data_IF_681487073947
#
_entry.id   IF_681487073947
#
_cell.length_a   1.000
_cell.length_b   1.000
_cell.length_c   1.000
_cell.angle_alpha   90.00
_cell.angle_beta   90.00
_cell.angle_gamma   90.00
#
_symmetry.space_group_name_H-M   'P 1'
#
loop_
_entity.id
_entity.type
_entity.pdbx_description
1 polymer ?
#
# COMPACT_ATOMS: atom_id res chain seq x y z
N UNK A 1 -18.21 -15.21 -14.68
CA UNK A 1 -17.25 -14.39 -15.10
C UNK A 1 -17.52 -12.92 -15.80
N UNK A 2 -18.71 -13.24 -16.64
CA UNK A 2 -18.33 -12.24 -17.89
C UNK A 2 -19.11 -10.92 -17.84
N UNK A 3 -19.96 -10.74 -16.57
CA UNK A 3 -20.87 -9.63 -16.69
C UNK A 3 -19.76 -8.59 -15.82
N UNK A 4 -19.00 -8.52 -14.79
CA UNK A 4 -18.44 -7.69 -13.89
C UNK A 4 -17.20 -7.50 -14.89
N UNK A 5 -16.52 -8.66 -15.82
CA UNK A 5 -15.05 -7.94 -16.36
C UNK A 5 -16.23 -7.21 -17.82
N UNK A 6 -17.19 -7.51 -18.42
CA UNK A 6 -17.95 -6.71 -19.11
C UNK A 6 -18.46 -5.41 -18.47
N UNK A 7 -18.63 -5.24 -17.62
CA UNK A 7 -18.81 -4.04 -16.47
C UNK A 7 -17.43 -2.83 -16.54
N UNK A 8 -16.49 -3.42 -16.48
CA UNK A 8 -15.12 -2.72 -16.24
C UNK A 8 -14.92 -2.59 -18.09
N UNK A 9 -15.05 -3.12 -18.75
CA UNK A 9 -14.67 -2.57 -20.03
C UNK A 9 -15.76 -1.58 -20.48
N UNK A 10 -16.88 -2.12 -20.34
CA UNK A 10 -18.14 -0.52 -20.56
C UNK A 10 -17.51 0.57 -19.92
N UNK A 11 -17.49 0.78 -18.41
CA UNK A 11 -16.29 2.07 -17.94
C UNK A 11 -15.55 2.42 -18.75
N UNK A 12 -14.82 1.81 -19.09
CA UNK A 12 -13.42 1.95 -19.45
C UNK A 12 -13.80 2.54 -21.44
N UNK A 13 -15.16 2.30 -21.82
CA UNK A 13 -15.05 2.29 -23.27
C UNK A 13 -15.91 4.06 -23.19
N UNK A 14 -16.45 3.93 -21.83
CA UNK A 14 -17.23 4.96 -21.76
C UNK A 14 -16.15 6.81 -21.74
N UNK A 15 -15.24 6.39 -21.02
CA UNK A 15 -14.10 7.23 -21.09
C UNK A 15 -13.30 7.14 -22.50
N UNK A 16 -12.78 5.94 -22.94
CA UNK A 16 -11.65 6.24 -23.48
C UNK A 16 -12.29 6.14 -25.50
N UNK A 17 -13.67 5.53 -25.22
CA UNK A 17 -13.76 5.11 -26.75
C UNK A 17 -13.73 3.50 -27.20
N UNK A 18 -14.24 2.65 -28.17
CA UNK A 18 -13.92 1.67 -28.63
C UNK A 18 -12.74 1.03 -28.61
N UNK A 19 -12.35 -0.06 -27.69
CA UNK A 19 -10.93 -1.01 -27.92
C UNK A 19 -10.86 -1.12 -29.60
N UNK A 20 -9.74 -1.17 -30.14
CA UNK A 20 -8.90 -1.63 -31.23
C UNK A 20 -9.62 -3.03 -32.11
N UNK A 21 -9.81 -3.95 -31.46
CA UNK A 21 -10.15 -5.14 -31.80
C UNK A 21 -11.68 -5.85 -30.77
N UNK A 22 -12.15 -4.73 -29.74
CA UNK A 22 -13.51 -5.08 -29.18
C UNK A 22 -13.06 -5.92 -28.25
N UNK A 23 -13.36 -6.22 -27.38
CA UNK A 23 -13.72 -7.27 -26.23
C UNK A 23 -14.69 -8.52 -26.10
N UNK A 24 -13.81 -10.14 -26.39
CA UNK A 24 -14.73 -11.28 -26.32
C UNK A 24 -14.48 -11.90 -25.10
N UNK A 25 -14.00 -11.17 -24.37
CA UNK A 25 -14.56 -11.72 -22.69
C UNK A 25 -13.25 -12.42 -22.49
N UNK A 26 -12.03 -12.50 -23.14
CA UNK A 26 -10.95 -13.37 -23.19
C UNK A 26 -9.67 -13.19 -23.24
N UNK A 27 -9.62 -11.47 -23.91
CA UNK A 27 -8.55 -11.43 -24.10
C UNK A 27 -8.44 -10.04 -23.26
N UNK A 28 -8.04 -10.17 -21.98
CA UNK A 28 -8.01 -9.05 -20.59
C UNK A 28 -6.55 -8.02 -21.34
N UNK A 29 -5.98 -7.98 -22.43
CA UNK A 29 -4.80 -6.95 -22.53
C UNK A 29 -5.26 -6.19 -24.13
N UNK A 30 -5.87 -5.40 -23.71
CA UNK A 30 -6.51 -4.03 -24.75
C UNK A 30 -6.24 -3.18 -25.31
N UNK A 31 -6.46 -2.39 -26.23
CA UNK A 31 -5.63 -1.45 -26.94
C UNK A 31 -6.71 -0.45 -27.18
N UNK A 32 -6.56 1.12 -26.49
CA UNK A 32 -7.38 2.07 -26.76
C UNK A 32 -7.02 3.44 -27.30
N UNK A 33 -7.94 4.59 -27.71
CA UNK A 33 -7.04 5.62 -28.04
C UNK A 33 -6.54 6.62 -27.02
N UNK A 34 -5.48 6.89 -26.78
CA UNK A 34 -4.81 7.77 -25.44
C UNK A 34 -5.45 9.10 -25.36
N UNK A 35 -6.20 9.47 -24.53
CA UNK A 35 -6.93 10.53 -24.46
C UNK A 35 -6.20 11.91 -24.18
N UNK A 36 -4.73 11.99 -23.76
CA UNK A 36 -3.74 12.37 -23.57
C UNK A 36 -3.01 13.07 -25.02
N UNK A 37 -2.57 11.91 -25.46
CA UNK A 37 -2.43 11.69 -27.80
C UNK A 37 -3.45 12.74 -28.41
N UNK A 38 -4.38 12.90 -28.33
CA UNK A 38 -5.77 13.24 -28.68
C UNK A 38 -5.49 14.53 -27.99
N UNK A 39 -5.40 14.90 -26.86
CA UNK A 39 -5.21 16.34 -26.00
C UNK A 39 -4.16 16.87 -27.31
N UNK A 40 -2.86 16.21 -26.81
CA UNK A 40 -1.55 16.98 -28.18
C UNK A 40 -1.47 16.88 -29.18
N UNK A 41 -2.58 15.67 -29.80
CA UNK A 41 -1.80 15.78 -31.27
C UNK A 41 -3.32 15.56 -31.76
N UNK A 42 -4.00 16.07 -31.40
CA UNK A 42 -5.74 15.98 -32.14
C UNK A 42 -6.05 14.57 -32.49
N UNK A 43 -7.17 14.80 -32.90
CA UNK A 43 -8.63 13.07 -33.13
C UNK A 43 -7.88 12.83 -34.12
N UNK A 44 -6.27 12.64 -34.82
CA UNK A 44 -6.04 11.81 -35.53
C UNK A 44 -5.38 11.09 -35.14
N UNK A 45 -5.09 10.63 -33.66
CA UNK A 45 -4.58 10.33 -32.59
C UNK A 45 -5.56 9.28 -32.21
N UNK A 46 -6.92 9.05 -32.25
CA UNK A 46 -7.79 8.03 -31.71
C UNK A 46 -7.82 6.68 -32.98
N UNK A 47 -7.20 7.32 -33.78
CA UNK A 47 -6.97 5.70 -34.95
C UNK A 47 -5.30 4.97 -34.34
N UNK A 48 -4.81 5.47 -33.66
CA UNK A 48 -3.64 4.87 -33.18
C UNK A 48 -3.38 4.30 -32.05
N UNK A 49 -4.71 3.95 -31.18
CA UNK A 49 -4.51 2.86 -30.19
C UNK A 49 -3.19 2.60 -29.31
N UNK A 50 -2.24 3.86 -28.61
CA UNK A 50 -1.43 4.04 -28.27
C UNK A 50 -1.39 3.33 -26.84
N UNK A 51 -2.87 3.27 -26.10
CA UNK A 51 -3.39 3.16 -24.43
C UNK A 51 -3.03 2.02 -24.52
N UNK A 52 -2.04 1.11 -24.07
CA UNK A 52 -2.30 -0.39 -23.64
C UNK A 52 -2.69 -0.16 -22.31
N UNK A 53 -4.16 -1.61 -22.00
CA UNK A 53 -4.59 -1.39 -20.26
C UNK A 53 -4.84 -3.09 -20.14
N UNK A 54 -3.93 -3.48 -19.44
CA UNK A 54 -4.73 -4.42 -18.49
C UNK A 54 -5.44 -4.66 -17.49
N UNK A 55 -6.87 -5.61 -18.05
CA UNK A 55 -8.09 -5.42 -17.35
C UNK A 55 -7.74 -6.54 -15.73
N UNK A 56 -6.81 -7.59 -15.79
CA UNK A 56 -6.40 -8.38 -14.81
C UNK A 56 -6.14 -7.87 -13.88
N UNK A 57 -4.31 -7.31 -14.50
CA UNK A 57 -3.45 -6.58 -13.62
C UNK A 57 -3.83 -4.98 -12.91
N UNK A 58 -5.07 -4.66 -13.45
CA UNK A 58 -6.21 -3.11 -13.08
C UNK A 58 -5.01 -2.13 -13.59
N UNK A 59 -3.90 -2.38 -14.83
CA UNK A 59 -3.45 -1.26 -15.01
C UNK A 59 -3.39 -0.87 -16.62
N UNK A 60 -2.68 0.31 -16.65
CA UNK A 60 -3.07 1.12 -18.32
C UNK A 60 -0.89 1.73 -18.32
N UNK A 61 -0.71 1.99 -19.64
CA UNK A 61 0.33 2.69 -20.37
C UNK A 61 0.35 2.96 -21.55
N UNK A 62 0.43 4.25 -21.84
CA UNK A 62 0.45 4.61 -23.25
C UNK A 62 2.27 4.98 -23.87
N UNK A 63 1.93 4.32 -24.97
CA UNK A 63 3.76 3.87 -25.33
C UNK A 63 4.31 5.29 -25.71
N UNK A 64 3.40 5.80 -26.34
CA UNK A 64 3.67 7.04 -26.86
C UNK A 64 4.04 8.30 -26.17
N UNK A 65 2.90 8.41 -25.07
CA UNK A 65 3.41 9.52 -24.44
C UNK A 65 4.53 8.93 -23.33
N UNK A 66 5.09 7.97 -22.96
CA UNK A 66 6.71 7.83 -22.34
C UNK A 66 7.69 7.87 -22.88
N UNK A 67 7.49 7.63 -24.37
CA UNK A 67 8.83 7.51 -25.28
C UNK A 67 8.95 9.03 -25.08
N UNK A 68 8.26 9.73 -25.49
CA UNK A 68 8.42 11.78 -25.34
C UNK A 68 8.49 12.03 -23.68
N UNK A 69 8.74 11.19 -22.82
CA UNK A 69 9.19 12.05 -21.53
C UNK A 69 7.75 11.91 -20.67
N UNK A 70 6.73 12.35 -21.00
CA UNK A 70 5.62 12.38 -20.15
C UNK A 70 4.52 11.11 -19.97
N UNK A 71 4.72 10.64 -19.27
CA UNK A 71 4.53 9.32 -18.74
C UNK A 71 3.09 9.37 -18.39
N UNK A 72 2.22 8.32 -19.41
CA UNK A 72 1.09 8.54 -19.19
C UNK A 72 0.84 6.89 -18.57
N UNK A 73 0.95 6.58 -17.52
CA UNK A 73 0.50 4.70 -17.23
C UNK A 73 -0.02 5.18 -15.48
N UNK A 74 -0.28 4.06 -14.87
CA UNK A 74 -0.56 3.69 -13.66
C UNK A 74 -1.58 2.58 -13.40
N UNK A 75 -2.78 2.79 -12.65
CA UNK A 75 -4.60 1.49 -12.06
C UNK A 75 -4.72 2.41 -13.32
N UNK A 76 -5.74 1.42 -13.68
CA UNK A 76 -7.43 1.97 -14.06
C UNK A 76 -8.03 2.60 -13.40
N UNK A 77 -7.53 2.97 -11.93
CA UNK A 77 -8.49 3.72 -10.96
C UNK A 77 -8.14 5.11 -11.03
N UNK A 78 -6.42 5.37 -11.39
CA UNK A 78 -5.89 6.58 -12.38
C UNK A 78 -6.40 6.83 -13.10
N UNK A 79 -6.23 6.24 -14.34
CA UNK A 79 -6.95 6.51 -15.59
C UNK A 79 -8.22 7.23 -15.49
N UNK A 80 -9.13 6.62 -14.49
CA UNK A 80 -10.89 6.83 -14.18
C UNK A 80 -10.82 8.23 -13.91
N UNK A 81 -10.55 8.71 -12.70
CA UNK A 81 -10.21 9.90 -11.55
C UNK A 81 -9.11 11.23 -12.45
N UNK A 82 -8.43 10.54 -13.50
CA UNK A 82 -7.92 11.43 -15.26
C UNK A 82 -9.07 12.04 -16.24
N UNK A 83 -9.51 11.12 -16.38
CA UNK A 83 -10.09 11.20 -17.20
C UNK A 83 -12.14 10.61 -17.24
N UNK A 84 -13.07 10.21 -16.27
CA UNK A 84 -13.67 9.84 -16.08
C UNK A 84 -14.09 10.71 -14.63
N UNK A 85 -15.30 10.53 -13.90
CA UNK A 85 -15.80 11.29 -13.16
C UNK A 85 -15.42 10.40 -11.55
N UNK A 86 -15.64 10.22 -10.66
CA UNK A 86 -16.22 10.08 -9.21
C UNK A 86 -17.09 8.61 -9.26
N UNK A 87 -18.14 9.20 -9.63
CA UNK A 87 -19.31 8.05 -10.12
C UNK A 87 -18.65 6.98 -10.67
N UNK A 88 -17.77 6.61 -11.65
CA UNK A 88 -16.70 5.50 -12.57
C UNK A 88 -15.80 4.82 -11.98
N UNK A 89 -15.38 5.60 -10.96
CA UNK A 89 -14.17 5.69 -10.42
C UNK A 89 -15.02 4.75 -9.02
N UNK A 90 -16.20 5.03 -8.29
CA UNK A 90 -16.82 4.35 -7.29
C UNK A 90 -17.61 3.05 -8.14
N UNK A 91 -18.28 3.18 -9.20
CA UNK A 91 -18.87 1.80 -9.92
C UNK A 91 -17.57 0.60 -10.28
N UNK A 92 -16.68 1.50 -10.72
CA UNK A 92 -14.69 0.74 -11.01
C UNK A 92 -15.04 -0.66 -9.86
N UNK A 93 -14.77 0.47 -8.28
CA UNK A 93 -14.33 -0.06 -7.33
C UNK A 93 -15.27 -1.29 -6.72
N UNK A 94 -16.83 -0.93 -7.33
CA UNK A 94 -17.95 -1.85 -6.43
C UNK A 94 -17.54 -2.91 -7.19
N UNK A 95 -17.28 -3.55 -8.86
CA UNK A 95 -17.27 -4.41 -9.71
C UNK A 95 -15.63 -4.97 -9.27
N UNK A 96 -14.78 -4.74 -9.04
CA UNK A 96 -13.64 -5.30 -8.50
C UNK A 96 -13.91 -5.62 -7.02
N UNK A 97 -14.70 -5.20 -6.10
CA UNK A 97 -15.08 -6.38 -5.10
C UNK A 97 -16.72 -7.13 -5.55
N UNK A 98 -17.17 -7.15 -6.37
CA UNK A 98 -17.91 -7.92 -6.54
C UNK A 98 -17.07 -9.30 -7.65
N UNK A 99 -16.35 -9.25 -8.14
CA UNK A 99 -15.23 -9.85 -8.90
C UNK A 99 -14.67 -10.83 -7.45
N UNK A 100 -13.78 -10.27 -6.67
CA UNK A 100 -13.50 -10.41 -5.88
C UNK A 100 -14.08 -11.54 -5.03
N UNK A 101 -15.11 -10.97 -4.66
CA UNK A 101 -16.28 -11.78 -3.53
C UNK A 101 -16.80 -12.86 -4.26
N UNK A 102 -16.57 -12.96 -5.60
CA UNK A 102 -17.47 -14.06 -6.36
C UNK A 102 -16.86 -15.74 -6.65
N UNK A 103 -17.46 -16.63 -6.50
CA UNK A 103 -16.82 -18.01 -6.11
C UNK A 103 -16.06 -18.59 -7.13
N UNK A 104 -16.96 -17.95 -8.55
CA UNK A 104 -16.66 -18.24 -9.83
C UNK A 104 -14.97 -17.70 -10.14
N UNK A 105 -14.81 -16.68 -9.28
CA UNK A 105 -13.45 -16.68 -9.63
C UNK A 105 -12.55 -17.38 -9.09
N UNK A 106 -12.80 -17.97 -7.89
CA UNK A 106 -11.53 -18.69 -6.95
C UNK A 106 -11.94 -19.94 -8.40
N UNK A 107 -12.25 -20.72 -8.80
CA UNK A 107 -12.29 -21.77 -9.33
C UNK A 107 -12.42 -22.11 -11.48
N UNK A 108 -12.21 -20.66 -11.76
CA UNK A 108 -11.90 -20.58 -12.95
C UNK A 108 -10.27 -19.92 -14.02
N UNK A 109 -9.61 -19.03 -12.72
CA UNK A 109 -8.43 -18.51 -12.98
C UNK A 109 -6.89 -19.63 -12.65
N UNK A 110 -7.04 -20.14 -13.45
CA UNK A 110 -5.10 -20.81 -12.85
C UNK A 110 -4.25 -19.78 -13.20
N UNK A 111 -3.66 -19.63 -11.64
CA UNK A 111 -2.29 -19.05 -11.16
C UNK A 111 -1.71 -18.10 -12.44
N UNK A 112 -1.79 -18.71 -13.31
CA UNK A 112 -0.58 -18.37 -14.50
C UNK A 112 -1.20 -17.13 -15.36
N UNK A 113 -2.19 -16.38 -15.26
CA UNK A 113 -2.51 -15.71 -16.01
C UNK A 113 -3.13 -14.24 -15.82
N UNK A 114 -3.54 -14.84 -14.41
CA UNK A 114 -3.90 -13.75 -13.52
C UNK A 114 -3.09 -13.06 -12.27
N UNK A 115 -1.70 -12.12 -12.58
CA UNK A 115 -0.93 -11.68 -11.66
C UNK A 115 -2.02 -10.82 -10.32
N UNK A 116 -3.64 -10.86 -10.71
CA UNK A 116 -4.07 -9.90 -9.34
C UNK A 116 -3.56 -11.36 -8.51
N UNK A 117 -2.82 -10.78 -7.34
CA UNK A 117 -2.54 -11.67 -6.22
C UNK A 117 -3.59 -12.54 -5.37
N UNK A 118 -3.50 -13.91 -6.35
CA UNK A 118 -4.85 -14.49 -5.36
C UNK A 118 -4.45 -15.59 -4.22
N UNK A 119 -3.33 -15.25 -3.61
CA UNK A 119 -3.04 -15.58 -2.30
C UNK A 119 -4.11 -15.04 -1.36
N UNK A 120 -4.47 -13.72 -1.74
CA UNK A 120 -5.53 -13.08 -0.96
C UNK A 120 -6.38 -13.69 -1.10
N UNK A 121 -6.70 -14.60 -1.97
CA UNK A 121 -8.20 -15.23 -2.60
C UNK A 121 -8.87 -16.27 -2.11
N UNK A 122 -7.65 -17.33 -1.68
CA UNK A 122 -7.30 -18.56 -1.11
C UNK A 122 -7.44 -18.62 0.62
N UNK A 123 -7.06 -17.41 0.87
CA UNK A 123 -7.31 -17.79 2.48
C UNK A 123 -9.14 -17.34 2.88
N UNK A 124 -9.29 -17.86 3.57
CA UNK A 124 -10.11 -17.60 4.59
C UNK A 124 -9.97 -15.74 5.04
N UNK A 125 -11.00 -15.20 4.96
CA UNK A 125 -10.59 -13.76 5.01
C UNK A 125 -10.25 -13.27 6.44
N UNK A 126 -8.92 -12.67 6.15
CA UNK A 126 -7.78 -12.49 7.29
C UNK A 126 -8.60 -11.85 8.42
N UNK A 127 -8.84 -12.54 9.14
CA UNK A 127 -9.46 -12.06 10.78
C UNK A 127 -8.47 -11.79 11.96
N UNK A 128 -8.97 -11.12 12.65
CA UNK A 128 -7.95 -10.35 13.91
C UNK A 128 -8.54 -11.94 14.88
N UNK A 129 -7.12 -12.20 16.11
CA UNK A 129 -7.17 -12.91 16.62
C UNK A 129 -8.68 -13.29 17.93
N UNK A 130 -8.95 -14.26 17.80
CA UNK A 130 -10.35 -14.38 18.52
C UNK A 130 -10.64 -13.38 20.09
N UNK A 131 -9.26 -13.63 20.11
CA UNK A 131 -9.55 -13.01 21.87
C UNK A 131 -9.46 -10.91 21.50
N UNK A 132 -9.54 -10.92 20.25
CA UNK A 132 -9.01 -9.25 19.74
C UNK A 132 -10.06 -8.41 20.71
N UNK A 133 -9.56 -7.36 21.05
CA UNK A 133 -10.45 -6.21 21.67
C UNK A 133 -9.45 -4.91 20.75
N UNK A 134 -10.71 -4.40 20.75
CA UNK A 134 -10.23 -2.89 20.40
C UNK A 134 -10.14 -1.92 21.53
N UNK A 135 -9.40 -1.07 22.03
CA UNK A 135 -8.82 0.25 23.04
C UNK A 135 -10.32 1.30 23.31
N UNK A 136 -10.99 1.10 24.02
CA UNK A 136 -11.90 2.54 23.98
C UNK A 136 -11.88 3.07 25.10
N UNK A 137 -11.79 4.42 25.21
CA UNK A 137 -11.38 5.50 26.20
C UNK A 137 -12.09 5.18 27.30
N UNK A 138 -13.93 4.91 26.73
CA UNK A 138 -14.44 4.96 28.35
C UNK A 138 -15.28 3.31 28.79
N UNK A 139 -14.51 2.34 28.07
CA UNK A 139 -14.28 1.29 28.68
C UNK A 139 -13.80 0.50 29.39
N UNK A 140 -13.65 -0.52 29.66
CA UNK A 140 -12.69 -1.33 30.93
C UNK A 140 -11.93 -1.63 29.98
N UNK A 141 -10.31 -1.57 29.64
CA UNK A 141 -9.12 -1.92 29.19
C UNK A 141 -8.32 -2.73 29.96
N UNK A 142 -7.42 -3.41 28.96
CA UNK A 142 -6.45 -4.25 29.63
C UNK A 142 -4.81 -3.01 30.31
N UNK A 143 -4.96 -2.48 31.10
CA UNK A 143 -3.96 -1.67 31.50
C UNK A 143 -2.64 -1.49 31.62
N UNK A 144 -2.22 -2.80 31.26
CA UNK A 144 -1.04 -3.23 30.87
C UNK A 144 -0.87 -3.22 29.41
N UNK A 145 -1.60 -3.97 28.77
CA UNK A 145 -1.67 -3.52 27.30
C UNK A 145 -1.62 -1.84 26.97
N UNK A 146 -2.32 -1.08 27.24
CA UNK A 146 -2.04 0.41 27.79
C UNK A 146 -1.00 0.80 27.95
N UNK A 147 -0.36 0.20 29.33
CA UNK A 147 1.12 1.18 29.89
C UNK A 147 2.12 0.82 28.64
N UNK A 148 2.07 -0.59 28.13
CA UNK A 148 3.14 -0.71 27.19
C UNK A 148 3.14 0.29 26.02
N UNK A 149 1.79 0.55 25.61
CA UNK A 149 1.81 1.98 24.42
C UNK A 149 2.32 3.35 24.84
N UNK A 150 1.91 3.63 26.16
CA UNK A 150 2.17 4.80 26.73
C UNK A 150 3.87 4.86 26.96
N UNK A 151 4.38 3.57 27.57
CA UNK A 151 5.86 3.62 27.60
C UNK A 151 6.29 3.38 25.98
N UNK A 152 6.04 3.69 25.20
CA UNK A 152 6.36 4.17 23.36
C UNK A 152 5.83 5.64 23.51
N UNK A 153 5.09 6.11 23.90
CA UNK A 153 4.47 7.61 23.68
C UNK A 153 3.01 7.48 22.89
N UNK A 154 2.79 6.43 22.55
CA UNK A 154 1.33 6.03 22.05
C UNK A 154 0.16 6.28 22.99
N UNK A 155 -0.32 8.01 22.90
CA UNK A 155 -1.47 7.65 23.69
C UNK A 155 -2.87 7.91 22.79
N UNK A 156 -3.99 8.01 23.60
CA UNK A 156 -5.27 7.50 22.81
C UNK A 156 -5.47 8.21 21.40
N UNK A 157 -4.68 9.59 20.97
CA UNK A 157 -4.67 9.91 19.57
C UNK A 157 -4.24 9.18 19.03
N UNK A 158 -3.50 8.30 18.53
CA UNK A 158 -2.62 7.55 17.97
C UNK A 158 -3.60 6.36 17.93
N UNK A 159 -4.20 5.70 19.00
CA UNK A 159 -4.54 4.74 19.26
C UNK A 159 -6.04 4.62 18.38
N UNK A 160 -6.65 5.46 18.63
CA UNK A 160 -7.78 6.12 17.84
C UNK A 160 -7.72 6.07 16.31
N UNK A 161 -6.62 6.88 15.98
CA UNK A 161 -6.53 7.18 14.74
C UNK A 161 -6.18 5.73 13.98
N UNK A 162 -5.51 5.17 14.30
CA UNK A 162 -4.90 3.28 13.75
C UNK A 162 -5.97 2.45 14.48
N UNK A 163 -6.89 2.33 14.97
CA UNK A 163 -7.59 1.24 15.46
C UNK A 163 -7.02 0.29 16.28
N UNK A 164 -5.77 0.46 17.22
CA UNK A 164 -4.88 -0.02 18.12
C UNK A 164 -5.99 -1.32 18.66
N UNK A 165 -5.95 -2.49 19.09
CA UNK A 165 -6.26 -2.89 19.78
C UNK A 165 -5.33 -3.89 20.76
N UNK A 166 -5.70 -4.78 21.21
CA UNK A 166 -4.85 -5.75 21.92
C UNK A 166 -5.81 -7.21 21.86
N UNK A 167 -5.16 -8.43 22.45
CA UNK A 167 -5.62 -9.36 22.61
C UNK A 167 -4.94 -10.04 24.07
N UNK A 168 -6.04 -10.99 24.76
CA UNK A 168 -5.93 -10.86 26.43
C UNK A 168 -5.49 -12.57 25.95
N UNK A 169 -5.53 -13.22 27.61
CA UNK A 169 -4.98 -14.12 27.34
C UNK A 169 -6.73 -15.51 27.14
N UNK A 170 -5.88 -16.53 25.87
CA UNK A 170 -6.70 -17.63 25.47
C UNK A 170 -6.20 -18.96 25.27
N UNK A 171 -6.52 -19.85 26.05
CA UNK A 171 -6.11 -21.15 26.24
C UNK A 171 -5.69 -21.71 24.70
N UNK A 172 -6.48 -21.38 23.86
CA UNK A 172 -6.57 -22.09 22.75
C UNK A 172 -5.56 -21.59 21.61
N UNK A 173 -5.29 -20.16 22.45
CA UNK A 173 -4.70 -19.76 20.84
C UNK A 173 -3.63 -18.58 21.76
N UNK A 174 -2.59 -19.78 22.72
CA UNK A 174 -1.50 -18.98 23.46
C UNK A 174 -0.17 -18.21 22.49
N UNK A 175 -0.16 -18.68 21.51
CA UNK A 175 0.46 -17.40 20.43
C UNK A 175 0.37 -16.36 20.09
N UNK A 176 -1.07 -16.26 19.77
CA UNK A 176 -1.66 -14.87 19.62
C UNK A 176 -2.10 -14.11 21.12
N UNK A 177 -2.50 -14.25 22.00
CA UNK A 177 -2.52 -13.86 23.46
C UNK A 177 -1.29 -12.78 23.81
N UNK A 178 -2.00 -12.18 24.69
CA UNK A 178 -0.92 -10.69 25.36
C UNK A 178 -0.18 -10.06 23.47
N UNK A 179 -1.19 -9.59 22.71
CA UNK A 179 -0.32 -8.68 21.85
C UNK A 179 -0.72 -7.17 22.10
N UNK A 180 -0.13 -6.47 21.29
CA UNK A 180 -0.73 -4.72 20.57
C UNK A 180 -0.97 -5.09 19.41
N UNK A 181 -2.68 -5.37 18.93
CA UNK A 181 -2.60 -5.52 17.55
C UNK A 181 -2.65 -3.84 17.00
N UNK A 182 -1.82 -3.63 15.97
CA UNK A 182 -1.81 -2.37 14.94
C UNK A 182 -2.78 -3.43 13.39
N UNK A 183 -3.67 -3.01 13.08
CA UNK A 183 -4.51 -3.09 12.00
C UNK A 183 -3.88 -2.59 11.39
N UNK A 184 -4.18 -2.95 9.94
CA UNK A 184 -3.81 -2.19 8.69
C UNK A 184 -5.06 -2.38 7.67
N UNK A 185 -5.53 -1.36 7.07
CA UNK A 185 -6.49 -1.36 6.35
C UNK A 185 -6.33 -1.37 4.72
N UNK A 186 -6.78 -1.74 3.21
CA UNK A 186 -6.94 -1.20 1.90
C UNK A 186 -7.54 -0.11 1.91
N UNK A 187 -7.43 -0.08 0.31
CA UNK A 187 -8.28 1.09 -0.27
C UNK A 187 -9.41 1.14 0.22
N UNK A 188 -10.33 -0.14 0.59
CA UNK A 188 -11.91 -0.45 0.24
C UNK A 188 -12.16 -0.16 2.13
N UNK A 189 -10.79 0.14 2.83
CA UNK A 189 -10.92 0.00 4.03
C UNK A 189 -11.29 -1.42 4.74
N UNK A 190 -11.02 -2.77 3.99
CA UNK A 190 -10.91 -3.68 4.41
C UNK A 190 -9.68 -4.34 4.89
N UNK A 191 -9.58 -5.42 5.96
CA UNK A 191 -8.65 -5.58 6.66
C UNK A 191 -7.14 -6.14 6.01
N UNK A 192 -6.35 -5.92 5.68
CA UNK A 192 -5.44 -6.22 4.62
C UNK A 192 -4.03 -6.96 5.60
N UNK A 193 -3.91 -6.77 7.05
CA UNK A 193 -2.80 -6.87 7.59
C UNK A 193 -3.40 -6.49 9.04
N UNK A 194 -2.52 -7.25 10.01
CA UNK A 194 -2.32 -6.40 10.81
C UNK A 194 -1.10 -7.24 11.74
N UNK A 195 -0.42 -6.26 13.01
CA UNK A 195 1.07 -7.04 13.70
C UNK A 195 0.68 -6.75 15.06
N UNK A 196 0.54 -8.10 15.58
CA UNK A 196 0.96 -8.42 17.04
C UNK A 196 1.57 -8.48 17.67
N UNK A 197 2.13 -7.31 18.75
CA UNK A 197 3.33 -6.72 19.47
C UNK A 197 3.54 -7.66 20.66
N UNK A 198 4.31 -8.46 21.01
CA UNK A 198 3.81 -9.17 23.09
C UNK A 198 3.98 -7.70 23.48
N UNK A 199 3.21 -7.61 24.72
CA UNK A 199 3.55 -6.43 25.39
C UNK A 199 3.75 -7.00 26.95
N UNK A 200 4.00 -8.25 26.51
CA UNK A 200 4.89 -8.96 28.24
C UNK A 200 5.99 -8.95 28.51
N UNK A 201 6.88 -8.13 27.37
CA UNK A 201 8.12 -8.22 27.39
C UNK A 201 9.23 -9.76 27.45
N UNK A 202 8.21 -10.89 27.64
CA UNK A 202 8.50 -12.11 27.88
C UNK A 202 9.49 -12.73 26.72
N UNK A 203 10.88 -12.35 27.41
CA UNK A 203 11.92 -12.93 26.37
C UNK A 203 11.86 -14.48 25.63
N UNK A 204 10.86 -15.21 26.28
CA UNK A 204 10.32 -16.47 26.03
C UNK A 204 9.44 -16.53 25.05
N UNK A 205 9.09 -15.52 24.90
CA UNK A 205 8.03 -15.18 23.67
C UNK A 205 8.19 -14.57 22.27
N UNK A 206 7.61 -15.22 21.48
CA UNK A 206 8.31 -14.44 20.18
C UNK A 206 7.31 -13.05 20.23
N UNK A 207 8.79 -11.64 19.27
CA UNK A 207 8.63 -10.58 19.72
C UNK A 207 7.42 -9.98 18.85
N UNK A 208 7.00 -10.89 18.03
CA UNK A 208 5.81 -10.60 16.78
C UNK A 208 5.28 -11.75 16.29
N UNK A 209 4.08 -12.03 16.61
CA UNK A 209 3.12 -12.63 15.44
C UNK A 209 2.05 -12.05 14.74
N UNK A 210 2.07 -12.20 13.38
CA UNK A 210 1.27 -11.94 12.55
C UNK A 210 0.77 -12.74 11.71
N UNK A 211 -0.44 -12.28 10.93
CA UNK A 211 -0.76 -13.26 9.57
C UNK A 211 0.03 -13.90 8.63
N UNK A 212 -0.45 -15.31 8.50
CA UNK A 212 0.26 -15.65 7.21
C UNK A 212 -0.04 -15.32 6.27
N UNK A 213 0.21 -14.42 5.83
CA UNK A 213 -0.12 -13.55 4.13
C UNK A 213 0.74 -12.72 3.79
N UNK A 214 1.04 -13.01 2.05
CA UNK A 214 2.17 -12.21 1.51
C UNK A 214 1.93 -11.15 1.25
N UNK A 215 3.18 -10.70 1.84
CA UNK A 215 3.57 -9.09 2.52
C UNK A 215 3.70 -8.44 0.80
N UNK A 216 4.15 -9.16 -0.22
CA UNK A 216 4.86 -8.34 -1.24
C UNK A 216 3.49 -6.99 -2.02
N UNK A 217 1.70 -7.63 -1.69
CA UNK A 217 1.38 -6.95 -2.03
C UNK A 217 0.74 -6.11 -1.35
N UNK A 218 1.15 -5.93 -0.28
CA UNK A 218 0.62 -5.22 0.85
C UNK A 218 1.09 -4.06 0.87
N UNK A 219 0.26 -3.00 0.76
CA UNK A 219 0.71 -1.38 2.01
C UNK A 219 0.00 -1.30 3.11
N UNK A 220 0.69 -1.30 3.87
CA UNK A 220 0.19 -1.26 5.12
C UNK A 220 -0.40 0.30 5.40
N UNK A 221 -1.63 -0.25 5.91
CA UNK A 221 -3.16 1.28 6.42
C UNK A 221 -2.88 1.88 4.52
N UNK A 222 -2.87 1.20 3.47
CA UNK A 222 -3.32 1.85 2.04
C UNK A 222 -4.60 2.94 2.25
N UNK A 223 -5.13 2.37 2.73
CA UNK A 223 -6.22 4.34 2.77
C UNK A 223 -5.87 5.03 3.50
N UNK A 224 -4.62 5.23 4.28
CA UNK A 224 -4.05 6.29 4.80
C UNK A 224 -3.18 7.32 4.34
N UNK A 225 -2.49 6.33 3.09
CA UNK A 225 -1.43 7.19 2.25
C UNK A 225 -2.21 8.50 1.24
N UNK A 226 -1.61 8.96 1.41
CA UNK A 226 -1.51 10.51 0.85
C UNK A 226 -0.09 10.55 -0.54
N UNK A 227 -0.82 9.74 -1.49
CA UNK A 227 0.20 9.78 -2.48
C UNK A 227 0.82 10.59 -3.34
N UNK A 228 -0.23 12.10 -3.37
CA UNK A 228 0.45 13.39 -3.84
C UNK A 228 0.81 14.15 -2.81
N UNK A 229 1.32 14.09 -1.61
CA UNK A 229 2.10 14.28 -0.39
C UNK A 229 3.57 13.36 -0.25
N UNK A 230 4.87 14.28 0.60
CA UNK A 230 5.50 13.67 1.01
C UNK A 230 5.75 11.91 1.58
N UNK A 231 6.22 11.10 0.85
CA UNK A 231 6.15 9.54 1.50
C UNK A 231 7.16 9.52 2.60
N UNK A 232 7.25 8.70 3.11
CA UNK A 232 8.11 8.05 4.09
C UNK A 232 7.81 6.47 4.61
N UNK A 233 9.23 5.89 3.93
CA UNK A 233 9.43 4.36 4.08
C UNK A 233 9.89 4.39 5.02
N UNK A 234 9.38 3.83 6.21
CA UNK A 234 9.88 3.07 7.30
C UNK A 234 10.35 1.97 7.77
N UNK A 235 10.79 1.29 8.86
CA UNK A 235 11.29 0.08 8.89
C UNK A 235 9.96 -0.95 9.59
N UNK A 236 9.20 -0.12 10.95
CA UNK A 236 8.41 -1.08 11.31
C UNK A 236 6.81 -0.59 11.42
N UNK A 237 5.81 -1.19 12.07
CA UNK A 237 4.91 -0.69 12.26
C UNK A 237 4.39 0.47 13.39
N UNK A 238 5.74 0.60 14.43
CA UNK A 238 5.26 1.12 15.42
C UNK A 238 6.22 2.55 14.89
N UNK A 239 7.07 2.44 13.78
CA UNK A 239 7.76 3.83 13.16
C UNK A 239 6.11 4.22 12.08
N UNK A 240 5.43 3.82 11.97
CA UNK A 240 4.36 4.25 10.48
C UNK A 240 3.39 5.16 11.88
N UNK A 241 3.47 4.35 13.34
CA UNK A 241 2.26 5.08 13.37
C UNK A 241 2.19 6.82 14.21
N UNK A 242 3.89 7.00 14.27
CA UNK A 242 4.67 8.48 14.43
C UNK A 242 5.16 9.20 13.85
N UNK A 243 5.29 8.38 12.34
CA UNK A 243 5.65 9.41 10.94
C UNK A 243 4.77 9.60 10.22
N UNK A 244 4.36 10.77 10.09
CA UNK A 244 3.16 11.08 8.95
C UNK A 244 3.41 10.37 7.18
N UNK A 245 2.26 10.44 6.84
CA UNK A 245 2.20 9.74 5.51
C UNK A 245 3.29 8.76 5.24
N UNK A 246 3.36 7.89 6.21
CA UNK A 246 4.61 6.51 6.18
C UNK A 246 4.30 5.12 5.52
N UNK A 247 4.79 4.32 4.91
CA UNK A 247 4.84 3.37 4.54
C UNK A 247 6.16 2.44 5.01
N UNK A 248 5.49 0.96 6.10
CA UNK A 248 6.69 0.42 7.01
C UNK A 248 6.58 -0.52 5.90
N UNK A 249 8.12 -1.48 5.61
CA UNK A 249 8.68 -2.19 4.75
C UNK A 249 8.24 -3.74 5.57
N UNK A 250 7.90 -3.70 6.91
CA UNK A 250 7.59 -4.98 7.93
C UNK A 250 8.85 -5.73 7.91
N UNK A 251 9.83 -5.02 7.63
CA UNK A 251 11.40 -6.04 8.35
C UNK A 251 11.56 -6.74 7.06
N UNK A 252 11.34 -5.81 5.68
CA UNK A 252 11.89 -6.67 4.79
C UNK A 252 12.63 -5.48 3.86
N UNK A 253 13.71 -5.42 3.36
CA UNK A 253 14.37 -4.33 2.07
C UNK A 253 12.97 -4.69 0.73
N UNK A 254 12.97 -3.29 0.61
CA UNK A 254 11.92 -3.19 -0.78
C UNK A 254 13.06 -3.82 -1.69
N UNK A 255 11.57 -4.17 -3.13
CA UNK A 255 12.32 -4.77 -3.98
C UNK A 255 11.46 -4.89 -5.41
N UNK A 256 11.68 -4.74 -6.30
CA UNK A 256 10.47 -4.79 -7.42
C UNK A 256 9.56 -5.56 -7.45
N UNK A 257 9.00 -6.35 -6.69
CA UNK A 257 8.05 -7.65 -7.08
C UNK A 257 7.31 -7.08 -5.98
N UNK A 258 7.39 -5.85 -5.04
CA UNK A 258 6.51 -5.29 -4.12
C UNK A 258 5.48 -4.41 -4.76
N UNK A 259 4.24 -4.33 -4.44
CA UNK A 259 3.10 -3.42 -4.81
C UNK A 259 3.94 -2.04 -4.44
N UNK A 260 4.18 -1.84 -3.24
CA UNK A 260 4.29 -0.25 -2.59
C UNK A 260 5.97 0.27 -3.85
N UNK A 261 6.54 -0.72 -4.29
CA UNK A 261 7.37 0.29 -5.57
C UNK A 261 6.53 0.37 -6.83
N UNK A 262 5.63 -0.17 -7.15
CA UNK A 262 5.35 0.04 -8.29
C UNK A 262 4.33 1.24 -8.20
N UNK A 263 3.63 1.19 -6.37
CA UNK A 263 2.62 2.50 -6.50
C UNK A 263 3.27 3.62 -6.55
N UNK A 264 4.71 3.83 -5.73
CA UNK A 264 5.82 5.02 -5.43
C UNK A 264 6.02 5.52 -6.66
N UNK A 265 6.48 4.56 -7.48
CA UNK A 265 6.22 4.89 -9.76
C UNK A 265 5.45 5.47 -9.86
N UNK A 266 4.20 4.87 -9.79
CA UNK A 266 3.16 5.47 -10.63
C UNK A 266 1.60 5.81 -10.13
N UNK A 267 2.06 6.23 -8.56
CA UNK A 267 0.86 6.89 -7.98
C UNK A 267 1.39 8.12 -7.44
N UNK A 268 2.34 8.38 -7.30
CA UNK A 268 3.51 9.24 -6.22
C UNK A 268 4.25 10.46 -7.54
N UNK A 269 3.65 11.71 -7.43
CA UNK A 269 5.20 12.36 -7.87
C UNK A 269 5.64 13.85 -6.59
N UNK A 270 5.12 12.72 -5.37
CA UNK A 270 6.16 14.42 -4.19
C UNK A 270 7.54 12.95 -4.02
N UNK A 271 8.24 13.73 -3.17
CA UNK A 271 9.27 13.47 -2.34
C UNK A 271 9.29 11.72 -1.93
N UNK A 272 10.13 11.08 -1.74
CA UNK A 272 10.15 10.00 -1.07
C UNK A 272 11.24 10.02 0.13
N UNK A 273 11.30 9.66 1.07
CA UNK A 273 11.92 9.74 2.33
C UNK A 273 12.40 8.41 2.48
N UNK A 274 13.26 7.82 2.23
CA UNK A 274 13.70 6.54 3.21
C UNK A 274 14.63 6.64 4.80
N UNK A 275 14.03 6.41 6.06
CA UNK A 275 14.01 6.35 7.12
C UNK A 275 13.68 5.25 7.76
N UNK A 276 14.79 4.62 7.84
CA UNK A 276 15.26 3.04 8.50
C UNK A 276 16.15 3.43 9.53
N UNK A 277 16.19 1.86 10.31
CA UNK A 277 16.48 1.93 12.09
C UNK A 277 18.52 2.25 11.51
N UNK A 278 19.14 3.40 12.23
CA UNK A 278 20.39 4.02 12.27
C UNK A 278 21.55 2.49 11.65
N UNK A 279 21.22 1.32 12.42
CA UNK A 279 22.15 -0.02 11.98
C UNK A 279 21.84 -0.51 10.21
N UNK A 280 20.30 0.06 9.49
CA UNK A 280 20.12 -0.63 8.71
C UNK A 280 20.69 0.31 7.18
N UNK A 281 21.56 1.01 7.42
CA UNK A 281 22.17 1.79 6.25
C UNK A 281 22.35 1.64 4.90
N UNK A 282 22.83 -0.07 5.17
CA UNK A 282 23.20 -1.19 3.79
C UNK A 282 21.62 -1.39 3.29
N UNK A 283 20.74 -1.33 3.76
CA UNK A 283 19.34 -1.65 3.55
C UNK A 283 18.80 -0.26 2.71
N UNK A 284 19.04 1.41 3.33
CA UNK A 284 19.10 2.27 2.73
C UNK A 284 19.90 2.66 1.56
N UNK A 285 20.71 2.36 1.62
CA UNK A 285 21.62 1.89 0.03
C UNK A 285 20.78 1.39 -1.13
N UNK A 286 20.38 0.41 -0.49
CA UNK A 286 19.51 -0.52 -1.55
C UNK A 286 18.58 -0.31 -2.06
N UNK A 287 17.45 0.43 -1.51
CA UNK A 287 16.03 0.96 -1.52
C UNK A 287 16.81 1.88 -1.97
N UNK A 288 17.79 2.95 -1.70
CA UNK A 288 17.83 4.71 -2.55
C UNK A 288 17.82 3.71 -4.46
N UNK A 289 18.94 3.08 -4.10
CA UNK A 289 19.37 2.03 -5.65
C UNK A 289 18.09 1.84 -6.62
N UNK A 290 17.41 0.92 -6.04
CA UNK A 290 16.38 0.28 -6.48
C UNK A 290 15.37 1.59 -7.12
N UNK A 291 14.77 2.24 -6.25
CA UNK A 291 14.29 3.63 -6.32
C UNK A 291 14.63 4.38 -7.71
N UNK A 292 16.00 4.73 -7.42
CA UNK A 292 16.64 5.53 -8.42
C UNK A 292 16.58 4.37 -9.97
N UNK A 293 17.02 3.48 -10.12
CA UNK A 293 16.28 2.97 -11.36
C UNK A 293 14.85 2.95 -12.05
N UNK A 294 14.01 3.27 -11.21
CA UNK A 294 13.07 3.63 -11.26
C UNK A 294 12.63 5.07 -11.85
N UNK A 295 13.74 5.72 -11.72
CA UNK A 295 13.85 7.16 -12.56
C UNK A 295 12.93 8.30 -11.40
N UNK A 296 12.69 7.94 -10.19
CA UNK A 296 12.77 8.39 -9.00
C UNK A 296 13.64 9.40 -8.37
N UNK A 297 15.20 9.45 -8.76
CA UNK A 297 16.48 10.40 -8.68
C UNK A 297 16.18 11.58 -7.93
N UNK A 298 15.17 11.85 -8.15
CA UNK A 298 15.40 13.82 -8.13
C UNK A 298 14.41 13.79 -6.70
N UNK A 299 13.54 12.77 -6.56
CA UNK A 299 12.46 12.54 -5.72
C UNK A 299 13.04 12.15 -4.57
N UNK A 300 14.19 11.26 -4.24
CA UNK A 300 14.32 10.21 -3.46
C UNK A 300 15.95 10.91 -2.25
N UNK A 301 14.97 11.09 -0.91
CA UNK A 301 15.66 11.76 -0.20
C UNK A 301 15.92 10.00 1.46
N UNK A 302 17.01 10.54 1.89
CA UNK A 302 17.13 9.62 3.11
C UNK A 302 17.18 10.56 4.54
N UNK A 303 16.64 9.82 5.74
CA UNK A 303 17.01 10.68 6.55
C UNK A 303 17.71 10.11 7.55
N UNK A 304 18.89 10.69 8.29
CA UNK A 304 20.25 10.51 8.62
C UNK A 304 20.11 10.02 10.05
N UNK A 305 20.17 8.89 10.57
CA UNK A 305 20.03 8.21 11.86
C UNK A 305 20.83 7.94 12.87
N UNK A 306 20.92 7.65 13.75
CA UNK A 306 22.61 7.85 14.53
C UNK A 306 22.05 6.09 14.73
N UNK A 307 23.18 5.55 14.96
CA UNK A 307 22.61 3.56 15.38
C UNK A 307 22.01 3.05 16.13
N UNK A 308 21.74 3.56 16.84
CA UNK A 308 20.85 2.90 18.07
C UNK A 308 19.26 4.30 18.00
N UNK A 309 19.07 4.76 16.82
CA UNK A 309 17.92 5.28 16.51
C UNK A 309 17.07 4.89 15.96
N UNK A 310 16.01 4.79 15.83
CA UNK A 310 14.57 4.47 15.05
C UNK A 310 13.51 6.27 15.22
N UNK A 311 12.71 5.86 13.98
CA UNK A 311 11.42 7.08 14.36
C UNK A 311 10.88 7.09 15.71
N UNK A 312 10.21 5.76 15.50
CA UNK A 312 10.07 5.49 17.08
C UNK A 312 10.10 6.43 18.50
N UNK A 313 11.78 5.47 18.51
CA UNK A 313 12.39 6.29 19.88
C UNK A 313 12.30 7.84 19.82
N UNK A 314 13.07 8.26 18.70
CA UNK A 314 12.78 9.98 18.50
C UNK A 314 11.50 10.27 19.09
N UNK A 315 10.79 9.85 17.96
CA UNK A 315 9.07 10.54 18.68
C UNK A 315 8.87 10.00 20.34
N UNK A 316 9.17 9.21 21.32
CA UNK A 316 9.20 8.86 22.00
C UNK A 316 10.15 9.88 22.79
N UNK A 317 11.57 10.44 22.80
CA UNK A 317 12.20 11.72 23.10
C UNK A 317 11.59 12.64 23.21
N UNK A 318 10.86 13.25 21.90
CA UNK A 318 11.34 14.68 21.70
C UNK A 318 9.67 14.72 20.97
N UNK A 319 8.70 13.65 20.92
CA UNK A 319 7.56 13.99 20.20
C UNK A 319 7.53 14.38 18.94
N UNK A 320 6.14 15.14 18.09
CA UNK A 320 6.40 15.38 17.02
C UNK A 320 6.89 16.70 16.45
N UNK A 321 7.71 17.82 17.50
CA UNK A 321 8.94 17.99 16.81
C UNK A 321 10.74 17.57 17.00
N UNK A 322 10.62 16.12 17.20
CA UNK A 322 11.82 15.45 16.68
C UNK A 322 11.37 14.52 15.41
N UNK A 323 10.38 14.52 15.48
CA UNK A 323 9.51 13.88 14.02
C UNK A 323 9.71 14.97 13.11
N UNK A 324 9.14 16.25 13.22
CA UNK A 324 9.36 16.96 12.26
C UNK A 324 10.92 17.84 11.31
N UNK A 325 11.66 17.88 12.65
CA UNK A 325 12.77 17.98 12.51
C UNK A 325 13.73 17.35 11.51
N UNK A 326 13.40 16.20 11.98
CA UNK A 326 14.28 14.69 11.42
C UNK A 326 13.71 15.03 9.42
N UNK A 327 12.59 14.87 9.63
CA UNK A 327 11.85 15.18 8.11
C UNK A 327 12.48 16.18 7.14
N UNK A 328 12.80 17.52 7.79
CA UNK A 328 13.22 18.47 7.15
C UNK A 328 14.54 18.55 7.16
N UNK A 329 15.28 17.69 7.88
CA UNK A 329 16.81 17.12 7.53
C UNK A 329 17.10 15.71 6.77
N UNK A 330 15.64 16.39 5.98
CA UNK A 330 16.00 14.72 5.11
C UNK A 330 17.01 15.26 3.80
N UNK A 331 18.27 14.40 3.31
CA UNK A 331 18.98 14.21 2.61
C UNK A 331 19.05 13.65 0.96
N UNK A 332 19.68 14.09 -0.20
CA UNK A 332 20.02 13.57 -0.96
C UNK A 332 21.22 12.30 -0.95
N UNK A 333 21.12 11.13 -1.18
CA UNK A 333 22.10 10.17 -1.04
C UNK A 333 23.31 10.43 -1.96
N UNK A 334 24.66 10.80 -1.98
CA UNK A 334 25.32 11.11 -2.85
C UNK A 334 25.98 9.06 -3.26
N UNK A 335 25.82 8.32 -4.14
CA UNK A 335 26.30 7.11 -4.36
C UNK A 335 27.36 7.72 -5.44
N UNK A 336 28.58 7.92 -5.25
CA UNK A 336 29.82 7.21 -5.31
C UNK A 336 30.17 6.13 -6.14
#
# INVERSE_FOLDING_TARGET
MDKDIYKIYEILVSILGEAKNGFDGNNMQLEFPCPRCREKYGRKEDRKYNLSLNISKGRFQCWKCNSEGEPMHGSILKLLNMYGNEELANEYRSVIRSIRDSEMYRLNFSNEDFNIDTSIITEEALRFPPSYMKFEKDKVYNERAFKYLESRGIGWDIIDKFNIGYTSYQEDDKKSSYRIIIPSYDVYGEINYWVGRDYLMNSRRVKYDNPKVEKKNIIFNEEKVQWDADITLVEGPFDHLVVPNSIPLLGKALNDGYKVYWDLLYKSNAKINIWLDGDAFQTVKETYSLLNHGNLYDRIRYIPTNDDDDPSSIYQRYGWKGIAYSLSNSKKLNIL
#
